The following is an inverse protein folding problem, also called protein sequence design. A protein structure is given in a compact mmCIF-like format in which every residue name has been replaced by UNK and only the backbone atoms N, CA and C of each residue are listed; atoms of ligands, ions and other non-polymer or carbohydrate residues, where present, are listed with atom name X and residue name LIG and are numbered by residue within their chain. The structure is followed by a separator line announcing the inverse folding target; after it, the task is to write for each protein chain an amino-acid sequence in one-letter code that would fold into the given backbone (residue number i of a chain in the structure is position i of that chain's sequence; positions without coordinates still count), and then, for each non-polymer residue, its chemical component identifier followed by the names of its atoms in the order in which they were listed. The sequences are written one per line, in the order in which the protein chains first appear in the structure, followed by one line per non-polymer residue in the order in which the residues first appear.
data_IF_088952271027
#
_entry.id   IF_088952271027
#
_cell.length_a   1.000
_cell.length_b   1.000
_cell.length_c   1.000
_cell.angle_alpha   90.00
_cell.angle_beta   90.00
_cell.angle_gamma   90.00
#
_symmetry.space_group_name_H-M   'P 1'
#
loop_
_entity.id
_entity.type
_entity.pdbx_description
1 polymer ?
#
# COMPACT_ATOMS: atom_id res chain seq x y z
N UNK A 1 -1.69 -28.19 6.15
CA UNK A 1 -1.27 -27.01 5.84
C UNK A 1 -2.79 -26.25 7.02
N UNK A 2 -2.00 -25.14 7.56
CA UNK A 2 -2.24 -24.51 8.83
C UNK A 2 -2.97 -22.99 8.36
N UNK A 3 -4.52 -23.71 8.59
CA UNK A 3 -5.40 -22.23 8.24
C UNK A 3 -4.94 -21.11 8.68
N UNK A 4 -6.02 -20.18 8.51
CA UNK A 4 -5.32 -19.06 8.84
C UNK A 4 -5.70 -18.47 10.14
N UNK A 5 -6.59 -18.58 10.70
CA UNK A 5 -7.59 -19.14 12.07
C UNK A 5 -7.89 -20.37 12.36
N UNK A 6 -7.17 -21.49 13.77
CA UNK A 6 -7.85 -22.61 14.07
C UNK A 6 -9.14 -22.98 14.01
N UNK A 7 -9.97 -22.95 13.71
CA UNK A 7 -10.94 -23.80 13.75
C UNK A 7 -12.13 -22.56 13.04
N UNK A 8 -11.48 -21.95 11.80
CA UNK A 8 -12.38 -21.24 11.33
C UNK A 8 -11.82 -21.64 9.13
N UNK A 9 -12.52 -22.13 8.45
CA UNK A 9 -12.52 -22.16 6.89
C UNK A 9 -11.70 -19.94 6.74
N UNK A 10 -10.16 -20.47 5.95
CA UNK A 10 -9.86 -19.81 5.55
C UNK A 10 -10.29 -18.11 4.80
N UNK A 11 -11.59 -18.45 3.96
CA UNK A 11 -12.63 -17.61 3.13
C UNK A 11 -13.37 -16.67 4.75
N UNK A 12 -13.71 -17.50 5.84
CA UNK A 12 -13.91 -16.38 6.97
C UNK A 12 -13.25 -15.54 7.85
N UNK A 13 -12.28 -16.49 7.82
CA UNK A 13 -10.50 -15.49 8.42
C UNK A 13 -10.33 -14.75 7.69
N UNK A 14 -10.24 -14.41 6.07
CA UNK A 14 -10.13 -13.43 5.14
C UNK A 14 -11.29 -12.58 5.56
N UNK A 15 -12.44 -12.59 5.79
CA UNK A 15 -13.44 -11.41 6.11
C UNK A 15 -13.28 -11.12 7.51
N UNK A 16 -13.06 -11.88 8.20
CA UNK A 16 -12.70 -11.42 9.49
C UNK A 16 -11.28 -9.81 9.14
N UNK A 17 -10.25 -10.44 8.87
CA UNK A 17 -8.79 -9.56 8.44
C UNK A 17 -9.23 -8.45 7.96
N UNK A 18 -10.03 -8.89 6.54
CA UNK A 18 -10.99 -7.49 5.89
C UNK A 18 -11.37 -6.55 6.84
N UNK A 19 -12.41 -6.77 8.17
CA UNK A 19 -12.80 -5.73 8.76
C UNK A 19 -12.03 -5.12 9.46
N UNK A 20 -10.70 -5.41 9.51
CA UNK A 20 -9.44 -4.49 10.58
C UNK A 20 -8.96 -3.37 9.83
N UNK A 21 -9.23 -2.30 10.44
CA UNK A 21 -8.49 -1.02 9.51
C UNK A 21 -7.14 -0.89 9.58
N UNK A 22 -6.68 -0.32 7.75
CA UNK A 22 -5.81 -0.87 7.38
C UNK A 22 -4.34 0.19 8.61
N UNK A 23 -3.99 0.73 9.07
CA UNK A 23 -3.10 1.45 10.09
C UNK A 23 -2.79 0.34 11.12
N UNK A 24 -3.60 -0.97 11.43
CA UNK A 24 -3.64 -2.34 11.93
C UNK A 24 -2.68 -3.34 11.65
N UNK A 25 -3.01 -3.16 10.15
CA UNK A 25 -2.68 -4.09 9.18
C UNK A 25 -1.02 -4.48 9.61
N UNK A 26 0.06 -3.24 10.13
CA UNK A 26 1.51 -4.01 10.08
C UNK A 26 1.65 -5.11 11.66
N UNK A 27 0.47 -4.75 12.54
CA UNK A 27 0.88 -5.18 13.30
C UNK A 27 0.18 -6.87 13.65
N UNK A 28 -0.85 -7.46 12.46
CA UNK A 28 -1.51 -8.28 11.87
C UNK A 28 -0.18 -8.98 11.62
N UNK A 29 0.41 -8.66 10.36
CA UNK A 29 1.67 -9.32 9.53
C UNK A 29 2.80 -9.73 10.97
N UNK A 30 2.85 -9.56 11.73
CA UNK A 30 3.78 -9.99 13.13
C UNK A 30 3.13 -10.79 13.56
N UNK A 31 1.72 -11.67 13.52
CA UNK A 31 1.33 -12.96 13.98
C UNK A 31 1.58 -13.93 13.38
N UNK A 32 2.19 -14.39 12.46
CA UNK A 32 2.81 -15.71 11.65
C UNK A 32 2.70 -15.19 10.30
N UNK A 33 3.58 -16.45 9.59
CA UNK A 33 3.74 -16.01 7.99
C UNK A 33 2.68 -16.18 7.28
N UNK A 34 1.75 -16.67 7.68
CA UNK A 34 0.28 -17.05 6.93
C UNK A 34 -0.67 -16.10 6.96
N UNK A 35 -0.69 -15.30 8.35
CA UNK A 35 -1.57 -13.85 8.14
C UNK A 35 -0.73 -12.95 7.31
N UNK A 36 0.62 -12.73 7.44
CA UNK A 36 1.33 -11.88 6.55
C UNK A 36 1.31 -11.96 5.17
N UNK A 37 0.84 -13.19 4.71
CA UNK A 37 0.73 -14.02 3.75
C UNK A 37 -0.28 -13.84 2.83
N UNK A 38 -1.50 -13.57 3.57
CA UNK A 38 -2.83 -13.26 3.69
C UNK A 38 -2.91 -11.44 3.46
N UNK A 39 -2.50 -10.84 3.92
CA UNK A 39 -2.19 -9.64 4.29
C UNK A 39 -1.82 -9.00 2.75
N UNK A 40 -1.00 -9.74 2.02
CA UNK A 40 -0.27 -9.06 0.89
C UNK A 40 -1.05 -9.73 -0.32
N UNK A 41 -2.32 -10.44 -0.05
CA UNK A 41 -3.31 -11.55 -1.12
C UNK A 41 -4.02 -10.46 -2.00
N UNK A 42 -4.37 -10.87 -2.85
CA UNK A 42 -5.37 -9.98 -3.54
C UNK A 42 -6.90 -10.47 -3.00
N UNK A 43 -7.14 -11.69 -2.22
CA UNK A 43 -7.98 -12.03 -1.96
C UNK A 43 -8.74 -11.24 -0.85
N UNK A 44 -7.48 -11.12 -0.02
CA UNK A 44 -7.72 -10.01 0.84
C UNK A 44 -8.30 -8.44 0.29
N UNK A 45 -7.93 -8.04 -0.66
CA UNK A 45 -8.16 -7.01 -0.71
C UNK A 45 -9.46 -7.15 -1.74
N UNK A 46 -9.85 -8.04 -2.47
CA UNK A 46 -11.71 -8.50 -2.92
C UNK A 46 -11.96 -8.50 -1.39
N UNK A 47 -12.11 -9.23 -0.55
CA UNK A 47 -12.75 -9.46 1.06
C UNK A 47 -13.06 -7.45 1.27
N UNK A 48 -11.82 -7.12 1.38
CA UNK A 48 -11.92 -5.83 1.93
C UNK A 48 -13.01 -4.82 0.94
N UNK A 49 -13.19 -4.77 -0.34
CA UNK A 49 -14.13 -4.53 -1.17
C UNK A 49 -15.65 -4.94 -1.18
N UNK A 50 -16.10 -5.77 -1.08
CA UNK A 50 -17.02 -7.05 -1.06
C UNK A 50 -17.71 -6.40 0.48
N UNK A 51 -17.26 -6.34 1.73
CA UNK A 51 -17.39 -5.82 2.49
C UNK A 51 -17.86 -4.52 3.57
N UNK A 52 -17.40 -3.64 1.90
CA UNK A 52 -17.21 -2.08 2.38
C UNK A 52 -16.22 -1.70 3.04
N UNK A 53 -14.99 -1.99 3.12
CA UNK A 53 -14.12 -1.82 4.39
C UNK A 53 -12.65 -0.80 4.10
N UNK A 54 -12.64 -0.45 2.45
CA UNK A 54 -11.77 0.06 1.71
C UNK A 54 -12.08 1.50 2.64
N UNK A 55 -10.41 2.12 3.16
CA UNK A 55 -10.36 3.17 3.55
C UNK A 55 -10.04 4.61 2.42
N UNK A 56 -10.41 5.91 2.45
CA UNK A 56 -9.94 6.62 1.52
C UNK A 56 -8.74 7.40 2.43
N UNK A 57 -7.53 7.02 1.81
CA UNK A 57 -6.58 7.43 2.81
C UNK A 57 -5.60 8.49 1.41
N UNK A 58 -5.22 9.62 2.49
CA UNK A 58 -4.31 10.24 1.50
C UNK A 58 -2.83 9.79 1.02
N UNK A 59 -2.37 9.95 -0.25
CA UNK A 59 -0.87 9.61 0.09
C UNK A 59 0.15 11.14 -0.29
N UNK A 60 0.79 11.53 0.60
CA UNK A 60 1.73 12.30 0.69
C UNK A 60 2.82 12.00 0.17
N UNK A 61 3.69 12.66 -0.88
CA UNK A 61 5.39 12.59 -1.11
C UNK A 61 5.57 14.02 -0.53
N UNK A 62 6.90 13.84 0.19
CA UNK A 62 7.58 14.92 0.63
C UNK A 62 8.88 14.94 -0.22
N UNK A 63 9.79 15.87 -0.82
CA UNK A 63 10.65 16.01 -1.63
C UNK A 63 11.59 16.13 -0.60
N UNK A 64 11.82 16.71 0.28
CA UNK A 64 12.96 16.44 1.06
C UNK A 64 12.90 15.47 2.19
N UNK A 65 13.58 14.43 2.77
CA UNK A 65 15.25 14.70 2.30
C UNK A 65 15.54 13.46 1.29
N UNK A 66 14.11 12.88 0.27
CA UNK A 66 14.72 11.74 -0.06
C UNK A 66 12.95 11.20 -1.20
N UNK A 67 11.78 12.19 -1.17
CA UNK A 67 10.30 11.63 -1.80
C UNK A 67 9.99 10.80 -0.71
N UNK A 68 9.69 10.93 0.21
CA UNK A 68 8.91 10.14 1.76
C UNK A 68 7.89 10.12 1.29
N UNK A 69 7.47 8.78 0.99
CA UNK A 69 6.04 8.28 0.95
C UNK A 69 5.63 8.14 1.78
N UNK A 70 4.17 8.56 2.34
CA UNK A 70 3.43 8.87 3.55
C UNK A 70 2.15 8.34 3.34
N UNK A 71 1.24 7.66 4.40
CA UNK A 71 -0.42 7.47 3.85
C UNK A 71 -0.55 8.19 5.12
N UNK A 72 -1.48 9.43 4.54
CA UNK A 72 -2.71 9.98 6.01
C UNK A 72 -4.21 9.33 5.97
N UNK A 73 -4.49 8.96 6.85
CA UNK A 73 -5.65 8.62 6.93
C UNK A 73 -6.62 10.52 8.21
N UNK A 74 -7.56 11.47 6.96
CA UNK A 74 -8.12 12.04 7.72
C UNK A 74 -9.29 11.79 8.51
N UNK A 75 -9.38 10.61 8.78
CA UNK A 75 -10.53 9.89 9.50
C UNK A 75 -9.73 10.46 10.99
N UNK A 76 -8.87 9.49 11.16
CA UNK A 76 -8.74 8.66 12.72
C UNK A 76 -7.29 10.02 12.99
N UNK A 77 -6.45 11.03 11.76
CA UNK A 77 -5.79 11.81 12.21
C UNK A 77 -4.13 11.38 12.26
N UNK A 78 -3.63 10.15 11.49
CA UNK A 78 -3.10 8.98 11.79
C UNK A 78 -1.86 9.52 10.28
N UNK A 79 -0.86 9.55 10.49
CA UNK A 79 0.57 9.35 9.41
C UNK A 79 0.37 7.30 9.39
N UNK A 80 0.78 7.22 8.72
CA UNK A 80 1.33 5.77 8.05
C UNK A 80 2.38 6.23 7.55
N UNK A 81 3.27 4.88 8.31
CA UNK A 81 4.59 4.95 7.25
C UNK A 81 4.59 3.65 5.97
N UNK A 82 4.46 4.07 4.54
CA UNK A 82 5.37 2.98 3.77
C UNK A 82 6.15 2.51 3.50
N UNK A 83 6.88 1.36 3.23
CA UNK A 83 8.31 1.01 3.00
C UNK A 83 8.63 1.98 1.80
N UNK A 84 9.94 2.72 1.94
CA UNK A 84 10.47 3.18 0.81
C UNK A 84 10.18 2.15 -0.44
N UNK A 85 9.62 3.40 -0.97
CA UNK A 85 9.73 2.89 -2.98
C UNK A 85 11.01 2.62 -3.14
N UNK A 86 11.22 1.27 -3.77
CA UNK A 86 12.30 1.12 -4.41
C UNK A 86 12.57 1.87 -5.29
N UNK A 87 12.51 3.41 -5.57
CA UNK A 87 12.95 3.79 -6.33
C UNK A 87 13.96 4.52 -6.32
N UNK A 88 14.79 4.46 -7.49
CA UNK A 88 16.30 5.13 -7.45
C UNK A 88 16.37 6.30 -7.81
N UNK A 89 14.97 7.39 -7.77
CA UNK A 89 14.57 8.73 -8.47
C UNK A 89 14.46 8.99 -7.21
N UNK A 90 15.30 10.01 -6.46
CA UNK A 90 15.97 11.16 -5.53
C UNK A 90 15.08 12.40 -5.90
N UNK A 91 14.38 12.91 -5.09
CA UNK A 91 13.80 14.58 -5.25
C UNK A 91 13.05 14.85 -6.75
N UNK A 92 12.23 13.58 -7.23
CA UNK A 92 10.98 13.53 -7.65
C UNK A 92 10.15 15.18 -7.46
N UNK A 93 10.16 15.94 -8.99
CA UNK A 93 9.72 17.29 -9.02
C UNK A 93 8.17 16.67 -10.04
N UNK A 94 7.65 17.91 -10.05
CA UNK A 94 6.72 18.19 -11.24
C UNK A 94 6.15 16.39 -12.44
N UNK A 95 5.96 16.25 -11.17
CA UNK A 95 5.28 14.13 -11.55
C UNK A 95 3.57 14.62 -11.70
N UNK A 96 3.07 14.15 -12.51
CA UNK A 96 1.75 13.62 -12.35
C UNK A 96 1.50 12.58 -11.75
N UNK A 97 0.04 12.42 -10.83
CA UNK A 97 -0.18 11.20 -10.25
C UNK A 97 -1.85 10.70 -10.37
N UNK A 98 -1.98 9.44 -10.95
CA UNK A 98 -3.46 8.98 -10.97
C UNK A 98 -3.38 7.96 -10.10
N UNK A 99 -5.11 7.76 -9.73
CA UNK A 99 -5.50 6.42 -8.62
C UNK A 99 -5.99 5.75 -10.10
N UNK A 100 -6.30 4.42 -9.82
CA UNK A 100 -6.73 3.14 -10.27
C UNK A 100 -7.00 2.05 -9.54
N UNK A 101 -8.13 1.15 -9.48
CA UNK A 101 -8.19 -0.01 -8.50
C UNK A 101 -7.30 -0.03 -7.21
N UNK A 102 -6.94 1.18 -6.64
CA UNK A 102 -6.29 1.00 -5.30
C UNK A 102 -5.23 1.46 -6.14
N UNK A 103 -4.45 1.80 -6.86
CA UNK A 103 -3.20 1.76 -7.27
C UNK A 103 -2.89 3.51 -7.39
N UNK A 104 -1.56 4.16 -6.94
CA UNK A 104 -1.33 4.92 -7.89
C UNK A 104 0.06 4.85 -8.39
N UNK A 105 -0.30 5.49 -9.52
CA UNK A 105 0.98 5.60 -10.96
C UNK A 105 1.16 7.37 -10.74
N UNK A 106 2.86 7.09 -10.38
CA UNK A 106 3.44 8.15 -10.88
C UNK A 106 4.22 8.44 -12.09
N UNK A 107 3.56 9.49 -12.58
CA UNK A 107 4.19 9.74 -14.27
C UNK A 107 4.79 11.04 -14.79
N UNK A 108 5.57 10.58 -14.94
CA UNK A 108 7.05 11.92 -15.69
C UNK A 108 7.68 12.46 -14.48
N UNK A 109 7.57 13.36 -14.79
CA UNK A 109 8.43 14.28 -13.34
C UNK A 109 10.23 14.75 -13.70
N UNK A 110 10.73 15.50 -13.35
CA UNK A 110 12.37 15.74 -12.95
C UNK A 110 12.99 15.39 -11.90
N UNK A 111 14.58 15.10 -12.07
CA UNK A 111 14.90 14.78 -11.12
C UNK A 111 16.31 15.66 -11.35
N UNK A 112 17.27 16.31 -9.93
CA UNK A 112 18.44 16.68 -9.76
C UNK A 112 19.34 16.40 -10.76
N UNK A 113 19.42 14.85 -11.22
CA UNK A 113 20.50 13.63 -11.61
C UNK A 113 20.63 13.56 -12.94
N UNK A 114 18.93 13.45 -13.45
CA UNK A 114 18.32 13.06 -15.00
C UNK A 114 16.92 13.19 -15.47
N UNK A 115 16.93 13.61 -16.03
CA UNK A 115 15.98 14.01 -17.21
C UNK A 115 14.92 12.42 -17.69
N UNK A 116 14.34 12.00 -16.09
CA UNK A 116 14.08 10.77 -16.20
C UNK A 116 12.58 10.90 -17.12
N UNK A 117 13.09 10.58 -18.46
CA UNK A 117 12.38 10.11 -19.70
C UNK A 117 11.03 9.16 -18.84
N UNK A 118 9.76 9.66 -19.33
CA UNK A 118 8.23 9.04 -18.99
C UNK A 118 8.85 7.47 -17.93
N UNK A 119 9.15 7.33 -16.35
CA UNK A 119 8.43 6.62 -15.38
C UNK A 119 7.34 6.67 -14.71
N UNK A 120 7.01 4.95 -14.92
CA UNK A 120 5.71 4.82 -14.43
C UNK A 120 5.92 4.16 -12.86
N UNK A 121 5.91 4.44 -11.81
CA UNK A 121 6.22 4.20 -10.47
C UNK A 121 4.81 3.89 -10.14
N UNK A 122 4.22 2.40 -9.84
CA UNK A 122 3.02 1.79 -9.16
C UNK A 122 3.31 2.10 -7.76
N UNK A 123 2.25 2.71 -7.09
CA UNK A 123 1.80 2.62 -5.44
C UNK A 123 1.28 1.62 -5.28
N UNK A 124 0.65 0.51 -4.22
CA UNK A 124 -0.01 -0.48 -4.34
C UNK A 124 -0.31 0.19 -2.62
N UNK A 125 -1.19 0.70 -2.00
CA UNK A 125 -1.11 0.81 -0.34
C UNK A 125 -1.40 -0.22 -0.05
N UNK A 126 -1.83 -1.33 -0.48
CA UNK A 126 -2.79 -2.80 0.14
C UNK A 126 -1.48 -3.72 -0.38
N UNK A 127 -0.28 -3.29 -0.96
CA UNK A 127 0.78 -4.26 -1.52
C UNK A 127 2.15 -3.76 -1.28
N UNK A 128 2.39 -4.24 -0.06
CA UNK A 128 4.04 -3.70 0.70
C UNK A 128 4.82 -3.51 -0.59
N UNK A 129 5.61 -3.23 -1.22
CA UNK A 129 6.42 -3.20 -2.64
C UNK A 129 6.36 -4.40 -3.95
N UNK A 130 5.82 -3.66 -4.65
CA UNK A 130 6.29 -4.37 -6.32
C UNK A 130 6.00 -3.29 -7.11
N UNK A 131 6.97 -2.84 -7.81
CA UNK A 131 7.11 -2.34 -8.90
C UNK A 131 6.99 -3.11 -9.85
N UNK A 132 6.10 -3.26 -10.85
CA UNK A 132 5.92 -3.68 -12.46
C UNK A 132 6.82 -3.17 -13.26
N UNK A 133 8.15 -3.94 -13.92
CA UNK A 133 8.63 -2.70 -14.72
C UNK A 133 8.22 -2.80 -16.17
#
# INVERSE_FOLDING_TARGET
MSGLIEGLPDAVALRCLAHVPFYLHPKLELVCRSWRAALHSAELFRARQEVGSLEDLLCVCAFDPQNLWQLYDPVRDIWITVPLLPSKVKNLAHFGVVSVSGKLFVLGGGSDAVDLGTRMAVLQPTRYGHMIP
#
